data_IF_873319389434
#
_entry.id   IF_873319389434
#
_cell.length_a   1.000
_cell.length_b   1.000
_cell.length_c   1.000
_cell.angle_alpha   90.00
_cell.angle_beta   90.00
_cell.angle_gamma   90.00
#
_symmetry.space_group_name_H-M   'P 1'
#
loop_
_entity.id
_entity.type
_entity.pdbx_description
1 polymer ?
#
# COMPACT_ATOMS: atom_id res chain seq x y z
N UNK A 1 3.13 10.79 6.24
CA UNK A 1 2.51 11.01 4.60
C UNK A 1 1.58 12.74 4.93
N UNK A 2 1.99 13.16 3.83
CA UNK A 2 1.74 14.40 3.62
C UNK A 2 0.53 14.67 2.33
N UNK A 3 -0.67 14.77 2.50
CA UNK A 3 -1.53 14.82 1.67
C UNK A 3 -1.75 16.19 0.60
N UNK A 4 -0.92 17.44 1.37
CA UNK A 4 -0.77 18.71 0.15
C UNK A 4 0.56 18.29 -0.73
N UNK A 5 1.53 17.66 -0.43
CA UNK A 5 2.72 17.07 -1.34
C UNK A 5 2.04 16.41 -2.59
N UNK A 6 1.29 15.07 -1.70
CA UNK A 6 0.55 14.26 -2.57
C UNK A 6 -0.54 15.03 -3.61
N UNK A 7 -1.34 15.91 -3.25
CA UNK A 7 -2.01 16.78 -4.04
C UNK A 7 -1.37 17.78 -5.02
N UNK A 8 0.05 18.24 -4.75
CA UNK A 8 0.49 18.81 -5.69
C UNK A 8 1.54 18.06 -6.87
N UNK A 9 1.79 16.62 -6.13
CA UNK A 9 2.58 15.59 -7.33
C UNK A 9 1.25 15.30 -8.42
N UNK A 10 -0.09 14.79 -7.93
CA UNK A 10 -1.01 14.64 -8.64
C UNK A 10 -1.38 15.14 -9.71
N UNK A 11 -1.93 17.03 -9.04
CA UNK A 11 -1.78 18.15 -10.09
C UNK A 11 -1.17 18.36 -11.22
N UNK A 12 0.37 17.96 -10.65
CA UNK A 12 1.74 18.23 -11.61
C UNK A 12 1.60 17.01 -12.99
N UNK A 13 0.99 15.81 -12.63
CA UNK A 13 0.50 14.85 -13.34
C UNK A 13 -0.63 15.20 -14.71
N UNK A 14 -1.38 15.91 -14.22
CA UNK A 14 -2.39 16.28 -15.04
C UNK A 14 -3.92 16.84 -14.21
N UNK A 15 -4.21 15.81 -13.44
CA UNK A 15 -5.20 15.59 -12.18
C UNK A 15 -5.47 14.21 -12.45
N UNK A 16 -6.90 14.15 -12.09
CA UNK A 16 -7.41 12.38 -11.76
C UNK A 16 -6.87 11.18 -13.43
N UNK A 17 -6.85 11.82 -14.35
CA UNK A 17 -7.13 11.30 -15.83
C UNK A 17 -5.85 10.56 -15.91
N UNK A 18 -5.11 11.63 -15.90
CA UNK A 18 -3.70 11.41 -16.73
C UNK A 18 -2.61 10.37 -14.99
N UNK A 19 -3.16 10.66 -13.84
CA UNK A 19 -2.43 9.82 -12.57
C UNK A 19 -3.21 8.52 -12.76
N UNK A 20 -4.56 7.94 -13.37
CA UNK A 20 -4.71 6.60 -13.41
C UNK A 20 -4.25 6.59 -14.55
N UNK A 21 -4.10 7.16 -15.25
CA UNK A 21 -3.42 6.10 -16.87
C UNK A 21 -1.68 6.04 -16.38
N UNK A 22 -1.02 7.43 -15.97
CA UNK A 22 0.11 7.04 -15.36
C UNK A 22 0.38 5.94 -14.67
N UNK A 23 -0.43 5.20 -13.49
CA UNK A 23 -0.93 3.94 -13.00
C UNK A 23 -1.05 3.02 -13.62
N UNK A 24 -1.62 2.92 -14.74
CA UNK A 24 -1.75 1.61 -15.58
C UNK A 24 0.13 0.88 -15.98
N UNK A 25 0.77 1.78 -15.89
CA UNK A 25 2.16 0.74 -16.09
C UNK A 25 3.20 -0.01 -15.01
N UNK A 26 2.28 0.25 -14.03
CA UNK A 26 2.90 -0.70 -12.37
C UNK A 26 1.44 -1.38 -12.30
N UNK A 27 0.09 -2.12 -12.76
CA UNK A 27 -0.41 -3.02 -12.92
C UNK A 27 -0.49 -3.59 -14.16
N UNK A 28 -1.45 -4.97 -14.46
CA UNK A 28 -2.16 -5.32 -15.45
C UNK A 28 -3.43 -5.64 -14.87
N UNK A 29 -4.18 -5.34 -13.49
CA UNK A 29 -5.29 -5.90 -13.28
C UNK A 29 -5.83 -4.47 -12.87
N UNK A 30 -6.77 -3.93 -13.79
CA UNK A 30 -7.74 -2.54 -13.89
C UNK A 30 -9.19 -3.19 -13.39
N UNK A 31 -9.90 -2.88 -12.64
CA UNK A 31 -11.15 -2.95 -12.07
C UNK A 31 -12.09 -1.62 -13.75
N UNK A 32 -13.18 -2.33 -13.85
CA UNK A 32 -14.07 -1.38 -14.17
C UNK A 32 -14.60 0.19 -14.03
N UNK A 33 -14.62 0.26 -12.71
CA UNK A 33 -14.45 1.44 -12.20
C UNK A 33 -13.20 1.97 -11.90
N UNK A 34 -12.12 1.51 -12.07
CA UNK A 34 -10.95 2.05 -11.42
C UNK A 34 -10.67 3.30 -12.97
N UNK A 35 -11.20 3.92 -13.84
CA UNK A 35 -11.16 5.17 -14.28
C UNK A 35 -12.41 6.17 -14.06
N UNK A 36 -12.67 6.29 -12.97
CA UNK A 36 -13.41 7.21 -12.07
C UNK A 36 -13.05 8.33 -11.61
N UNK A 37 -13.36 9.37 -10.89
CA UNK A 37 -12.95 10.50 -10.42
C UNK A 37 -12.93 9.76 -9.15
N UNK A 38 -13.56 9.12 -8.62
CA UNK A 38 -13.25 8.12 -7.23
C UNK A 38 -11.87 7.43 -6.79
N UNK A 39 -11.30 7.39 -5.82
CA UNK A 39 -10.32 6.87 -5.32
C UNK A 39 -10.31 5.19 -5.36
N UNK A 40 -11.03 4.77 -6.65
CA UNK A 40 -11.49 3.22 -5.75
C UNK A 40 -10.45 1.99 -6.79
N UNK A 41 -9.92 1.21 -5.89
CA UNK A 41 -8.86 0.06 -6.53
C UNK A 41 -9.16 -1.01 -5.78
N UNK A 42 -8.36 -2.59 -6.48
CA UNK A 42 -8.73 -3.64 -5.95
C UNK A 42 -7.36 -3.73 -5.11
N UNK A 43 -7.49 -4.78 -4.44
CA UNK A 43 -6.61 -5.65 -3.79
C UNK A 43 -5.26 -6.43 -5.07
N UNK A 44 -5.89 -6.75 -6.08
CA UNK A 44 -4.76 -6.96 -6.86
C UNK A 44 -4.46 -5.71 -7.49
N UNK A 45 -4.65 -4.99 -7.97
CA UNK A 45 -3.96 -3.76 -8.79
C UNK A 45 -2.80 -2.85 -7.41
N UNK A 46 -3.32 -3.44 -6.07
CA UNK A 46 -2.59 -2.83 -5.23
C UNK A 46 -1.35 -3.47 -4.96
N UNK A 47 -1.69 -5.10 -5.16
CA UNK A 47 -0.44 -6.22 -5.21
C UNK A 47 0.45 -6.01 -6.46
N UNK A 48 -0.19 -5.71 -7.38
CA UNK A 48 0.78 -5.44 -8.70
C UNK A 48 1.86 -4.33 -8.48
N UNK A 49 1.42 -3.30 -7.75
CA UNK A 49 2.19 -1.93 -7.39
C UNK A 49 3.11 -2.15 -6.46
N UNK A 50 2.96 -2.88 -5.38
CA UNK A 50 3.80 -3.22 -4.50
C UNK A 50 4.61 -3.95 -4.80
N UNK A 51 4.31 -5.14 -5.39
CA UNK A 51 5.24 -6.21 -6.38
C UNK A 51 6.29 -5.26 -7.28
N UNK A 52 5.74 -4.75 -7.85
CA UNK A 52 6.57 -3.61 -8.79
C UNK A 52 7.83 -3.17 -7.91
N UNK A 53 7.09 -2.44 -6.85
CA UNK A 53 8.35 -1.17 -5.81
C UNK A 53 9.29 -2.41 -5.40
N UNK A 54 9.08 -3.40 -5.42
CA UNK A 54 9.63 -4.79 -4.52
C UNK A 54 10.27 -4.82 -5.53
N UNK A 55 10.12 -5.79 -6.23
CA UNK A 55 11.11 -5.64 -7.72
C UNK A 55 12.55 -4.59 -7.97
N UNK A 56 12.16 -3.20 -7.89
CA UNK A 56 12.86 -2.51 -8.05
C UNK A 56 13.03 -1.63 -7.19
N UNK A 57 13.30 -1.89 -6.06
CA UNK A 57 13.58 -1.51 -4.32
C UNK A 57 14.41 -0.93 -4.65
N UNK A 58 15.78 -1.05 -5.52
CA UNK A 58 16.83 0.09 -5.21
C UNK A 58 17.17 1.21 -5.93
N UNK A 59 16.44 1.18 -7.19
CA UNK A 59 15.86 2.33 -7.90
C UNK A 59 14.76 3.28 -6.67
N UNK A 60 14.10 2.90 -5.82
CA UNK A 60 13.11 3.38 -5.14
C UNK A 60 13.72 3.34 -3.47
N UNK A 61 14.84 3.12 -2.96
CA UNK A 61 15.10 3.32 -1.57
C UNK A 61 14.97 4.38 -0.33
N UNK A 62 14.88 5.57 -1.32
CA UNK A 62 13.86 6.84 -0.63
C UNK A 62 12.71 6.30 -0.43
N UNK A 63 12.02 6.27 -1.13
CA UNK A 63 10.38 6.04 -1.07
C UNK A 63 10.37 4.81 0.11
N UNK A 64 10.89 3.59 -0.20
CA UNK A 64 11.32 2.55 0.82
C UNK A 64 11.30 3.04 1.86
N UNK A 65 12.35 3.25 2.22
CA UNK A 65 12.59 3.88 3.73
C UNK A 65 11.51 4.80 4.37
N UNK A 66 11.06 5.64 3.68
CA UNK A 66 9.96 6.22 4.15
C UNK A 66 8.74 5.91 4.32
N UNK A 67 8.51 4.47 3.51
CA UNK A 67 7.61 3.78 3.88
C UNK A 67 7.64 3.27 5.45
N UNK A 68 9.05 3.00 5.71
CA UNK A 68 9.17 2.25 6.88
C UNK A 68 8.83 3.15 8.35
N UNK A 69 9.14 4.19 7.92
CA UNK A 69 9.43 5.47 9.06
C UNK A 69 8.30 6.02 9.43
N UNK A 70 7.38 5.35 7.98
CA UNK A 70 5.82 6.11 8.31
C UNK A 70 4.49 5.43 9.40
N UNK A 71 4.17 5.62 10.20
CA UNK A 71 3.34 4.99 11.30
C UNK A 71 3.80 3.86 11.68
N UNK A 72 5.17 3.63 11.85
CA UNK A 72 5.87 2.03 12.34
C UNK A 72 4.90 1.30 13.94
N UNK A 73 5.07 0.11 14.11
CA UNK A 73 3.82 -0.18 14.57
C UNK A 73 2.35 0.12 14.65
N UNK A 74 2.13 0.30 13.71
CA UNK A 74 0.60 1.27 14.09
C UNK A 74 -0.62 -0.07 13.13
N UNK A 75 -0.15 -0.57 12.41
CA UNK A 75 -0.48 -1.13 10.97
C UNK A 75 -0.49 -2.62 11.02
N UNK A 76 0.42 -2.97 9.40
CA UNK A 76 0.60 -4.13 9.46
C UNK A 76 1.74 -4.97 10.07
N UNK A 77 2.51 -4.05 10.61
CA UNK A 77 3.74 -4.00 10.97
C UNK A 77 3.56 -3.74 12.92
N UNK A 78 2.55 -4.27 13.72
CA UNK A 78 2.06 -4.05 14.76
C UNK A 78 2.37 -4.92 15.61
N UNK A 79 1.81 -6.12 15.12
CA UNK A 79 1.81 -7.43 15.90
C UNK A 79 3.52 -8.07 15.62
N UNK A 80 3.68 -8.00 14.91
CA UNK A 80 5.41 -8.60 13.99
C UNK A 80 6.56 -7.66 14.46
N UNK A 81 6.37 -6.46 15.21
CA UNK A 81 7.65 -6.02 15.63
C UNK A 81 8.98 -5.90 14.11
N UNK A 82 8.10 -6.19 13.19
CA UNK A 82 8.80 -5.97 11.86
C UNK A 82 9.40 -4.40 11.38
N UNK A 83 10.54 -3.81 10.94
CA UNK A 83 10.72 -2.96 10.30
C UNK A 83 10.23 -2.96 8.98
N UNK A 84 8.79 -2.85 8.08
CA UNK A 84 8.85 -3.23 6.87
C UNK A 84 8.04 -1.76 6.05
N UNK A 85 7.96 -2.16 5.14
CA UNK A 85 7.79 -0.43 4.47
C UNK A 85 6.66 -1.18 3.58
N UNK A 86 5.53 0.31 4.51
CA UNK A 86 4.08 -0.03 4.37
C UNK A 86 3.63 1.12 3.73
N UNK A 87 2.21 1.59 4.08
CA UNK A 87 1.55 2.67 3.34
C UNK A 87 0.20 2.64 3.46
N UNK A 88 -0.47 3.38 4.59
CA UNK A 88 -1.85 3.12 5.02
C UNK A 88 -2.70 4.09 3.95
N UNK A 89 -3.68 4.24 4.19
CA UNK A 89 -4.82 5.26 3.73
C UNK A 89 -6.08 4.85 4.75
N UNK A 90 -6.77 6.13 5.13
CA UNK A 90 -8.05 6.10 5.26
C UNK A 90 -9.06 7.17 5.00
N UNK A 91 -9.88 6.53 4.94
CA UNK A 91 -11.42 7.49 4.14
C UNK A 91 -12.76 6.88 4.69
N UNK A 92 -13.46 7.54 5.37
CA UNK A 92 -14.90 7.29 6.44
C UNK A 92 -14.49 5.86 6.90
N UNK A 93 -14.99 4.59 6.58
CA UNK A 93 -15.11 3.52 7.38
C UNK A 93 -13.92 2.91 6.63
N UNK A 94 -13.27 3.33 5.67
CA UNK A 94 -12.17 2.26 4.60
C UNK A 94 -10.81 2.64 5.44
N UNK A 95 -10.12 1.44 5.58
CA UNK A 95 -8.92 1.61 6.32
C UNK A 95 -8.08 0.70 5.66
N UNK A 96 -7.24 1.00 5.00
CA UNK A 96 -5.94 0.13 3.87
C UNK A 96 -5.02 0.41 4.21
N UNK A 97 -4.04 -0.97 4.10
CA UNK A 97 -2.78 -0.97 4.19
C UNK A 97 -2.13 -1.94 3.16
N UNK A 98 -0.89 -1.63 2.71
CA UNK A 98 0.32 -2.67 1.85
C UNK A 98 1.22 -2.27 2.05
N UNK A 99 1.89 -3.12 1.65
CA UNK A 99 3.04 -3.11 1.79
C UNK A 99 4.05 -4.70 1.95
N UNK A 100 5.30 -4.91 1.88
CA UNK A 100 5.59 -6.11 1.42
C UNK A 100 7.01 -6.25 3.17
N UNK A 101 6.98 -7.61 2.73
CA UNK A 101 8.28 -8.38 4.08
C UNK A 101 9.10 -9.13 3.23
N UNK A 102 10.20 -8.50 3.95
CA UNK A 102 11.65 -9.45 3.14
C UNK A 102 12.15 -10.13 4.71
N UNK A 103 11.40 -11.62 4.01
CA UNK A 103 12.32 -12.58 5.07
C UNK A 103 12.90 -13.92 4.44
N UNK A 104 12.28 -15.16 4.70
CA UNK A 104 12.92 -16.62 4.51
C UNK A 104 12.20 -16.60 2.94
N UNK A 105 10.90 -16.55 2.75
CA UNK A 105 9.87 -16.53 1.63
C UNK A 105 9.29 -15.35 2.26
N UNK A 106 10.28 -13.57 1.32
CA UNK A 106 9.58 -12.66 0.83
C UNK A 106 8.51 -12.20 0.65
N UNK A 107 7.30 -11.39 0.81
CA UNK A 107 5.61 -11.48 0.27
C UNK A 107 5.58 -9.95 0.55
N UNK A 108 4.68 -9.73 -0.58
CA UNK A 108 3.39 -8.56 -0.54
C UNK A 108 2.36 -9.07 0.36
N UNK A 109 1.44 -7.52 1.03
CA UNK A 109 0.39 -7.80 1.81
C UNK A 109 -0.19 -6.72 1.14
N UNK A 110 -1.44 -6.57 0.73
CA UNK A 110 -2.31 -5.76 0.38
C UNK A 110 -3.79 -6.47 1.51
N UNK A 111 -4.12 -5.48 2.66
CA UNK A 111 -5.69 -5.43 3.09
C UNK A 111 -6.27 -3.96 2.64
N UNK A 112 -7.46 -4.44 2.72
CA UNK A 112 -8.32 -3.50 2.31
C UNK A 112 -9.50 -3.89 3.08
N UNK A 113 -9.90 -2.99 3.72
CA UNK A 113 -10.90 -2.94 5.00
C UNK A 113 -11.99 -1.95 5.25
N UNK A 114 -13.44 -2.20 5.44
CA UNK A 114 -14.11 -1.25 5.29
C UNK A 114 -14.75 -1.06 7.05
N UNK A 115 -13.66 -1.66 8.23
CA UNK A 115 -13.93 -1.35 9.41
C UNK A 115 -13.40 -0.42 10.04
N UNK A 116 -13.40 0.46 9.52
CA UNK A 116 -12.87 1.72 10.29
C UNK A 116 -11.55 1.24 10.92
N UNK A 117 -11.13 2.20 12.51
CA UNK A 117 -9.87 1.76 13.31
C UNK A 117 -10.03 0.48 13.61
N UNK A 118 -11.35 -0.66 13.37
CA UNK A 118 -10.89 -1.97 14.02
C UNK A 118 -10.11 -2.82 12.79
N UNK A 119 -10.44 -2.05 11.37
CA UNK A 119 -9.23 -2.41 10.21
C UNK A 119 -7.68 -2.94 10.77
N UNK A 120 -7.20 -1.87 11.43
CA UNK A 120 -5.92 -2.35 12.15
C UNK A 120 -5.53 -2.99 12.90
N UNK A 121 -7.00 -3.72 13.39
CA UNK A 121 -6.28 -5.05 14.16
C UNK A 121 -6.63 -6.09 13.19
N UNK A 122 -7.35 -6.38 12.03
CA UNK A 122 -7.45 -7.19 11.26
C UNK A 122 -6.01 -7.16 10.58
N UNK A 123 -5.49 -6.17 9.95
CA UNK A 123 -4.24 -6.19 8.85
C UNK A 123 -3.05 -6.81 9.61
N UNK A 124 -3.03 -6.24 11.13
CA UNK A 124 -1.77 -6.44 11.93
C UNK A 124 -1.78 -8.36 12.35
N UNK A 125 -3.14 -8.82 12.63
CA UNK A 125 -2.99 -9.98 13.21
C UNK A 125 -2.92 -10.87 11.37
N UNK A 126 -3.30 -10.63 10.48
CA UNK A 126 -3.16 -11.05 8.94
C UNK A 126 -2.18 -11.59 8.90
N UNK A 127 -1.05 -10.19 8.88
CA UNK A 127 0.40 -9.72 8.51
C UNK A 127 1.36 -10.98 9.73
N UNK A 128 0.88 -11.20 10.46
CA UNK A 128 1.47 -11.49 11.88
C UNK A 128 1.40 -13.09 11.30
N UNK A 129 -0.10 -13.95 10.94
CA UNK A 129 -0.26 -14.99 10.72
C UNK A 129 0.98 -15.31 8.81
N UNK A 130 0.59 -14.34 8.58
CA UNK A 130 1.63 -14.79 7.44
C UNK A 130 2.68 -14.56 7.53
N UNK A 131 3.97 -13.79 8.14
CA UNK A 131 5.36 -13.86 8.46
C UNK A 131 5.52 -15.18 9.43
N UNK A 132 4.36 -15.58 10.36
CA UNK A 132 4.74 -16.90 11.32
C UNK A 132 4.68 -17.99 10.05
N UNK A 133 3.97 -17.76 8.72
CA UNK A 133 4.25 -18.76 7.90
C UNK A 133 5.28 -18.64 6.82
N UNK A 134 5.66 -18.04 6.45
CA UNK A 134 6.69 -17.09 5.59
C UNK A 134 8.45 -17.05 6.26
N UNK A 135 8.58 -16.87 7.72
CA UNK A 135 9.89 -16.66 8.29
C UNK A 135 10.73 -17.52 8.27
#
# INVERSE_FOLDING_TARGET
>A
SDNDAGHILYENLGGWKEYKEAMTKYTDTISENYYTMDNVTTANTMNDVVTYLYDHKEDYKGLIKNMEEAEPGEYLDRDTQLSMPQKYGMYDSALNSVGFVECNTSYSIVVLTSLGDKGADVMANINRIAYEHFK
#
